data_IF_623328887447
#
_entry.id   IF_623328887447
#
_cell.length_a   1.000
_cell.length_b   1.000
_cell.length_c   1.000
_cell.angle_alpha   90.00
_cell.angle_beta   90.00
_cell.angle_gamma   90.00
#
_symmetry.space_group_name_H-M   'P 1'
#
loop_
_entity.id
_entity.type
_entity.pdbx_description
1 polymer ?
#
# COMPACT_ATOMS: atom_id res chain seq x y z
N UNK A 1 61.32 -62.19 -55.03
CA UNK A 1 62.88 -61.18 -54.69
C UNK A 1 62.59 -61.41 -52.88
N UNK A 2 63.10 -62.13 -52.47
CA UNK A 2 64.18 -61.69 -51.62
C UNK A 2 64.21 -61.27 -50.19
N UNK A 3 64.08 -62.38 -49.14
CA UNK A 3 64.87 -62.76 -48.55
C UNK A 3 65.59 -61.42 -47.62
N UNK A 4 66.00 -61.91 -46.17
CA UNK A 4 67.11 -61.97 -45.36
C UNK A 4 66.81 -62.32 -44.12
N UNK A 5 66.51 -62.45 -43.07
CA UNK A 5 67.77 -63.20 -42.29
C UNK A 5 67.82 -62.91 -40.81
N UNK A 6 68.10 -63.04 -39.91
CA UNK A 6 68.21 -62.90 -38.70
C UNK A 6 67.71 -63.59 -37.56
N UNK A 7 68.31 -64.66 -36.87
CA UNK A 7 68.35 -65.44 -35.51
C UNK A 7 69.02 -64.85 -35.21
N UNK A 8 68.91 -65.12 -33.52
CA UNK A 8 69.56 -65.18 -32.51
C UNK A 8 68.66 -65.63 -30.78
N UNK A 9 69.17 -66.70 -30.60
CA UNK A 9 68.45 -67.42 -29.03
C UNK A 9 68.88 -66.73 -27.75
N UNK A 10 68.16 -66.38 -27.09
CA UNK A 10 68.41 -66.63 -25.73
C UNK A 10 67.02 -66.82 -25.19
N UNK A 11 67.28 -68.33 -24.30
CA UNK A 11 66.29 -69.11 -23.64
C UNK A 11 66.44 -68.31 -21.98
N UNK A 12 65.60 -67.95 -21.16
CA UNK A 12 65.51 -67.69 -19.74
C UNK A 12 63.89 -68.00 -19.08
N UNK A 13 64.42 -69.51 -18.61
CA UNK A 13 62.99 -69.56 -17.45
C UNK A 13 62.89 -68.71 -16.83
N UNK A 14 61.65 -68.13 -16.27
CA UNK A 14 61.56 -68.51 -14.67
C UNK A 14 60.63 -67.54 -14.50
N UNK A 15 59.14 -68.50 -13.50
CA UNK A 15 58.70 -67.82 -12.57
C UNK A 15 57.19 -67.17 -13.03
N UNK A 16 56.20 -67.77 -13.25
CA UNK A 16 55.14 -67.63 -12.61
C UNK A 16 54.80 -67.34 -11.65
N UNK A 17 54.77 -65.70 -11.07
CA UNK A 17 54.52 -65.40 -10.17
C UNK A 17 52.95 -65.03 -9.78
N UNK A 18 52.46 -66.18 -9.23
CA UNK A 18 50.95 -65.84 -8.62
C UNK A 18 50.29 -64.77 -7.71
N UNK A 19 49.91 -63.89 -8.63
CA UNK A 19 49.66 -62.71 -7.65
C UNK A 19 49.07 -63.27 -6.27
N UNK A 20 49.28 -63.27 -4.78
CA UNK A 20 48.14 -63.46 -3.78
C UNK A 20 47.06 -62.39 -3.95
N UNK A 21 45.73 -62.33 -4.20
CA UNK A 21 44.92 -61.28 -4.03
C UNK A 21 45.12 -61.25 -2.50
N UNK A 22 45.66 -60.05 -1.96
CA UNK A 22 45.31 -59.47 -0.58
C UNK A 22 43.92 -59.33 -0.49
N UNK A 23 42.74 -60.67 0.10
CA UNK A 23 41.61 -60.11 0.27
C UNK A 23 41.96 -59.09 1.44
N UNK A 24 41.43 -57.96 1.45
CA UNK A 24 41.30 -57.53 2.21
C UNK A 24 40.31 -57.49 3.18
N UNK A 25 40.34 -58.28 3.90
CA UNK A 25 39.55 -58.50 4.93
C UNK A 25 38.13 -57.41 5.27
N UNK A 26 37.23 -57.76 4.88
CA UNK A 26 36.05 -56.36 5.24
C UNK A 26 35.80 -56.38 6.72
N UNK A 27 36.90 -55.23 7.04
CA UNK A 27 36.06 -55.22 9.06
C UNK A 27 34.95 -54.99 9.11
N UNK A 28 34.28 -55.84 9.21
CA UNK A 28 32.62 -55.63 10.30
C UNK A 28 32.47 -54.18 10.56
N UNK A 29 31.61 -53.29 10.48
CA UNK A 29 31.05 -51.92 11.32
C UNK A 29 31.08 -52.56 12.53
N UNK A 30 31.84 -52.04 13.60
CA UNK A 30 30.87 -52.12 15.41
C UNK A 30 29.59 -51.39 15.58
N UNK A 31 28.67 -52.09 16.12
CA UNK A 31 27.66 -51.45 16.69
C UNK A 31 27.78 -49.85 17.43
N UNK A 32 29.05 -49.58 17.97
CA UNK A 32 29.60 -47.74 18.49
C UNK A 32 29.99 -47.14 17.09
N UNK A 33 30.57 -47.73 16.38
CA UNK A 33 30.87 -46.99 15.02
C UNK A 33 29.79 -46.04 14.73
N UNK A 34 28.65 -47.62 14.37
CA UNK A 34 27.17 -46.86 13.76
C UNK A 34 26.27 -45.89 14.98
N UNK A 35 26.54 -46.10 16.29
CA UNK A 35 25.78 -45.29 17.07
C UNK A 35 26.86 -43.85 17.01
N UNK A 36 27.94 -43.76 16.97
CA UNK A 36 29.21 -42.63 16.99
C UNK A 36 28.61 -41.61 15.64
N UNK A 37 28.56 -42.27 14.63
CA UNK A 37 28.15 -41.82 13.46
C UNK A 37 26.72 -41.25 13.38
N UNK A 38 25.68 -42.30 13.69
CA UNK A 38 24.18 -41.55 13.70
C UNK A 38 23.96 -40.42 14.87
N UNK A 39 25.12 -40.13 15.90
CA UNK A 39 25.17 -39.05 16.87
C UNK A 39 25.55 -38.03 15.90
N UNK A 40 27.05 -37.90 15.75
CA UNK A 40 27.11 -36.86 14.86
C UNK A 40 26.65 -35.81 13.83
N UNK A 41 26.07 -37.31 12.52
CA UNK A 41 24.84 -36.91 11.95
C UNK A 41 23.59 -35.95 12.48
N UNK A 42 23.33 -36.09 13.65
CA UNK A 42 21.77 -36.18 14.25
C UNK A 42 22.79 -34.38 14.48
N UNK A 43 23.53 -34.27 15.21
CA UNK A 43 24.20 -32.94 16.03
C UNK A 43 24.50 -32.23 14.75
N UNK A 44 25.43 -32.48 13.66
CA UNK A 44 25.01 -31.41 12.45
C UNK A 44 24.12 -31.36 11.55
N UNK A 45 22.71 -32.23 11.46
CA UNK A 45 21.53 -31.88 10.83
C UNK A 45 20.46 -30.80 11.83
N UNK A 46 20.47 -31.08 12.79
CA UNK A 46 20.26 -30.02 13.96
C UNK A 46 20.91 -28.89 13.74
N UNK A 47 22.08 -28.50 13.73
CA UNK A 47 22.89 -27.40 13.40
C UNK A 47 22.44 -26.45 12.23
N UNK A 48 22.52 -26.98 11.28
CA UNK A 48 22.25 -27.18 9.86
C UNK A 48 20.97 -26.48 9.44
N UNK A 49 20.23 -27.28 10.25
CA UNK A 49 18.31 -26.69 9.85
C UNK A 49 18.09 -25.32 10.85
N UNK A 50 18.63 -25.50 12.22
CA UNK A 50 18.46 -23.92 12.97
C UNK A 50 19.19 -22.73 11.87
N UNK A 51 20.15 -22.85 11.18
CA UNK A 51 21.01 -21.85 10.69
C UNK A 51 20.13 -21.50 9.51
N UNK A 52 19.83 -22.48 8.50
CA UNK A 52 19.05 -22.68 7.37
C UNK A 52 17.68 -22.14 7.99
N UNK A 53 17.29 -22.46 8.67
CA UNK A 53 15.55 -21.58 9.34
C UNK A 53 15.82 -19.81 9.22
N UNK A 54 16.73 -19.63 10.17
CA UNK A 54 17.05 -18.47 10.09
C UNK A 54 17.37 -17.49 8.94
N UNK A 55 18.13 -18.01 8.15
CA UNK A 55 18.83 -17.50 6.84
C UNK A 55 17.41 -17.15 5.68
N UNK A 56 16.83 -18.72 5.71
CA UNK A 56 15.53 -18.58 5.38
C UNK A 56 14.36 -17.67 5.85
N UNK A 57 14.16 -17.02 6.64
CA UNK A 57 13.32 -16.23 7.36
C UNK A 57 13.75 -14.65 6.69
N UNK A 58 15.44 -14.68 7.37
CA UNK A 58 16.34 -13.61 7.21
C UNK A 58 15.67 -13.36 5.49
N UNK A 59 15.59 -14.17 4.40
CA UNK A 59 15.59 -13.71 2.67
C UNK A 59 14.10 -13.67 2.41
N UNK A 60 12.90 -14.15 3.16
CA UNK A 60 11.66 -13.49 3.10
C UNK A 60 11.50 -12.33 3.31
N UNK A 61 11.81 -12.11 4.91
CA UNK A 61 11.75 -10.58 5.29
C UNK A 61 12.64 -9.62 4.08
N UNK A 62 13.91 -9.64 3.63
CA UNK A 62 14.55 -8.84 2.62
C UNK A 62 14.35 -9.07 1.49
N UNK A 63 13.16 -10.29 1.17
CA UNK A 63 12.49 -9.94 -0.21
C UNK A 63 11.15 -8.86 -0.11
N UNK A 64 10.17 -9.01 0.88
CA UNK A 64 9.16 -8.57 1.43
C UNK A 64 9.70 -7.06 1.87
N UNK A 65 10.68 -6.66 2.04
CA UNK A 65 11.35 -4.94 2.42
C UNK A 65 11.74 -4.76 0.70
N UNK A 66 12.29 -5.64 0.43
CA UNK A 66 12.60 -4.84 -1.42
C UNK A 66 11.31 -4.51 -2.32
N UNK A 67 10.16 -5.47 -2.03
CA UNK A 67 9.29 -5.53 -2.93
C UNK A 67 8.36 -4.26 -2.69
N UNK A 68 8.34 -3.71 -1.11
CA UNK A 68 7.72 -2.84 -0.59
C UNK A 68 8.09 -1.42 -0.94
N UNK A 69 9.42 -1.44 -1.00
CA UNK A 69 10.32 -0.33 -1.34
C UNK A 69 10.03 0.20 -2.61
N UNK A 70 10.28 -1.26 -3.99
CA UNK A 70 10.11 -0.86 -5.10
C UNK A 70 8.28 0.11 -5.58
N UNK A 71 7.45 -0.69 -4.58
CA UNK A 71 6.04 -0.51 -4.60
C UNK A 71 5.90 1.10 -4.11
N UNK A 72 6.36 1.59 -3.00
CA UNK A 72 6.72 2.81 -2.73
C UNK A 72 6.99 3.90 -3.29
N UNK A 73 8.18 3.75 -3.69
CA UNK A 73 8.84 4.14 -4.50
C UNK A 73 7.98 5.03 -5.87
N UNK A 74 7.00 3.79 -6.54
CA UNK A 74 6.13 4.04 -7.44
C UNK A 74 4.83 4.72 -7.20
N UNK A 75 4.26 4.65 -6.02
CA UNK A 75 3.22 5.07 -5.34
C UNK A 75 3.70 6.59 -5.19
N UNK A 76 4.69 6.78 -4.03
CA UNK A 76 4.97 7.94 -4.29
C UNK A 76 5.57 9.62 -4.97
N UNK A 77 5.76 8.95 -6.48
CA UNK A 77 5.84 9.55 -7.30
C UNK A 77 4.41 9.59 -7.94
N UNK A 78 3.31 9.01 -8.19
CA UNK A 78 1.78 8.84 -8.42
C UNK A 78 1.56 9.97 -7.78
N UNK A 79 1.61 9.86 -6.13
CA UNK A 79 1.11 10.90 -5.16
C UNK A 79 1.58 11.89 -5.05
N UNK A 80 3.04 12.29 -4.85
CA UNK A 80 3.23 13.67 -5.54
C UNK A 80 2.83 14.40 -6.28
N UNK A 81 2.39 14.32 -7.65
CA UNK A 81 1.92 14.51 -8.83
C UNK A 81 0.36 14.98 -8.54
N UNK A 82 -0.06 14.81 -7.70
CA UNK A 82 -1.14 15.62 -7.33
C UNK A 82 -0.81 16.79 -6.21
N UNK A 83 0.62 17.56 -5.74
CA UNK A 83 0.24 18.48 -5.26
C UNK A 83 -0.10 19.37 -6.08
N UNK A 84 0.32 19.30 -7.71
CA UNK A 84 0.15 20.20 -8.92
C UNK A 84 -1.05 19.86 -9.36
N UNK A 85 -1.81 19.20 -9.25
CA UNK A 85 -2.55 18.46 -10.43
C UNK A 85 -3.87 19.62 -10.40
N UNK A 86 -4.66 19.87 -11.91
CA UNK A 86 -5.48 21.04 -11.73
C UNK A 86 -6.82 19.78 -11.30
N UNK A 87 -7.78 20.10 -10.71
CA UNK A 87 -9.11 19.99 -10.67
C UNK A 87 -9.87 20.61 -11.45
N UNK A 88 -11.05 19.66 -11.76
CA UNK A 88 -11.88 19.96 -12.69
C UNK A 88 -13.03 20.14 -12.12
N UNK A 89 -13.85 21.13 -11.08
CA UNK A 89 -14.58 21.13 -10.23
C UNK A 89 -15.90 21.43 -11.13
N UNK A 90 -17.08 20.59 -11.09
CA UNK A 90 -18.39 20.69 -11.90
C UNK A 90 -18.53 22.34 -11.99
N UNK A 91 -18.81 22.11 -12.87
CA UNK A 91 -19.47 24.14 -13.57
C UNK A 91 -20.54 24.34 -12.97
N UNK A 92 -21.54 23.46 -12.40
CA UNK A 92 -23.04 23.39 -11.51
C UNK A 92 -22.38 23.96 -10.54
N UNK A 93 -21.39 23.76 -9.73
CA UNK A 93 -21.12 23.86 -8.62
C UNK A 93 -20.76 25.18 -8.19
N UNK A 94 -20.14 25.92 -9.20
CA UNK A 94 -19.06 27.05 -9.90
C UNK A 94 -20.15 27.88 -10.12
N UNK A 95 -20.84 27.85 -10.52
CA UNK A 95 -21.57 28.87 -11.57
C UNK A 95 -22.51 28.56 -9.81
N UNK A 96 -23.33 28.02 -9.22
CA UNK A 96 -23.90 27.99 -8.17
C UNK A 96 -23.85 29.27 -7.38
N UNK A 97 -22.23 29.00 -6.92
CA UNK A 97 -21.63 29.82 -5.51
C UNK A 97 -21.10 31.51 -6.82
N UNK A 98 -20.92 31.30 -7.71
CA UNK A 98 -20.81 32.60 -8.68
C UNK A 98 -22.23 33.04 -8.69
N UNK A 99 -23.37 33.06 -8.75
CA UNK A 99 -24.29 33.72 -8.70
C UNK A 99 -25.38 33.90 -6.88
N UNK A 100 -24.82 33.11 -6.30
CA UNK A 100 -25.00 33.44 -4.75
C UNK A 100 -23.81 34.68 -4.26
N UNK A 101 -22.36 34.56 -4.99
CA UNK A 101 -21.95 36.04 -4.47
C UNK A 101 -21.85 37.20 -5.27
N UNK A 102 -23.29 36.80 -6.58
CA UNK A 102 -23.39 37.58 -7.36
C UNK A 102 -24.81 38.60 -6.86
N UNK A 103 -25.32 38.10 -6.00
CA UNK A 103 -26.60 38.60 -5.17
C UNK A 103 -26.85 39.69 -4.25
N UNK A 104 -25.13 40.04 -3.89
CA UNK A 104 -24.74 41.35 -3.21
C UNK A 104 -25.90 42.58 -3.29
N UNK A 105 -26.45 42.92 -2.47
CA UNK A 105 -27.35 44.17 -2.38
C UNK A 105 -26.35 45.09 -1.59
N UNK A 106 -25.57 45.54 -0.61
CA UNK A 106 -24.63 46.73 -0.27
C UNK A 106 -23.18 45.74 -0.29
N UNK A 107 -22.63 47.46 -0.47
CA UNK A 107 -20.96 46.89 -0.42
C UNK A 107 -20.52 45.97 0.70
N UNK A 108 -21.27 45.96 1.76
CA UNK A 108 -20.57 45.42 3.23
C UNK A 108 -20.74 43.56 2.80
N UNK A 109 -21.96 43.60 1.93
CA UNK A 109 -22.33 42.28 2.00
C UNK A 109 -21.39 41.62 0.89
N UNK A 110 -21.09 42.74 -0.11
CA UNK A 110 -20.54 42.16 -1.15
C UNK A 110 -19.03 41.84 -1.01
N UNK A 111 -18.42 42.34 0.30
CA UNK A 111 -17.16 41.89 0.67
C UNK A 111 -17.35 40.59 1.54
N UNK A 112 -18.16 40.53 2.12
CA UNK A 112 -18.76 39.27 2.87
C UNK A 112 -18.85 37.87 1.88
N UNK A 113 -19.53 38.03 0.88
CA UNK A 113 -20.15 37.11 0.08
C UNK A 113 -18.95 36.64 -0.93
N UNK A 114 -18.00 37.71 -1.42
CA UNK A 114 -16.38 37.70 -1.59
C UNK A 114 -15.76 36.92 -1.24
N UNK A 115 -15.65 36.81 0.16
CA UNK A 115 -14.60 36.38 0.78
C UNK A 115 -15.60 34.45 1.10
N UNK A 116 -16.62 34.59 1.28
CA UNK A 116 -17.54 33.28 1.48
C UNK A 116 -16.95 32.20 0.04
N UNK A 117 -17.07 33.42 -1.23
CA UNK A 117 -17.14 32.92 -2.31
C UNK A 117 -15.57 31.69 -2.86
N UNK A 118 -14.80 32.56 -1.76
CA UNK A 118 -12.97 32.15 -2.37
C UNK A 118 -12.90 30.92 -1.23
N UNK A 119 -13.69 30.93 -0.34
CA UNK A 119 -13.64 29.71 1.15
C UNK A 119 -14.50 28.78 0.34
N UNK A 120 -15.60 28.55 0.10
CA UNK A 120 -16.77 27.78 -0.31
C UNK A 120 -15.66 26.85 -2.13
N UNK A 121 -15.11 27.68 -3.22
CA UNK A 121 -14.18 27.40 -4.30
C UNK A 121 -13.10 26.90 -3.54
N UNK A 122 -12.46 27.23 -2.61
CA UNK A 122 -11.23 26.30 -2.11
C UNK A 122 -11.89 24.86 -1.29
N UNK A 123 -13.30 24.89 -0.82
CA UNK A 123 -13.35 23.65 -0.16
C UNK A 123 -14.16 22.81 -1.38
N UNK A 124 -14.33 23.24 -2.33
CA UNK A 124 -14.92 22.39 -3.43
C UNK A 124 -13.73 21.87 -4.61
N UNK A 125 -12.57 22.25 -4.56
CA UNK A 125 -11.12 22.32 -4.95
C UNK A 125 -10.34 21.15 -4.41
N UNK A 126 -10.82 21.41 -2.73
CA UNK A 126 -9.83 20.07 -1.52
C UNK A 126 -10.66 19.01 -2.40
N UNK A 127 -12.36 18.87 -2.20
CA UNK A 127 -13.16 17.62 -2.26
C UNK A 127 -12.55 17.09 -3.57
N UNK A 128 -12.57 18.31 -4.47
CA UNK A 128 -12.44 17.78 -5.59
C UNK A 128 -10.55 16.93 -6.09
N UNK A 129 -10.03 17.26 -5.54
CA UNK A 129 -9.00 16.66 -5.30
C UNK A 129 -9.06 15.36 -4.69
N UNK A 130 -9.50 15.53 -3.47
CA UNK A 130 -9.50 13.85 -3.06
C UNK A 130 -10.54 12.94 -3.49
N UNK A 131 -11.82 13.36 -4.51
CA UNK A 131 -12.51 12.86 -5.38
C UNK A 131 -11.58 12.06 -6.44
N UNK A 132 -10.66 12.94 -7.02
CA UNK A 132 -9.71 12.64 -8.11
C UNK A 132 -8.81 11.10 -7.06
N UNK A 133 -7.85 11.55 -6.24
CA UNK A 133 -7.06 10.53 -5.51
C UNK A 133 -7.68 9.68 -5.63
N UNK A 134 -9.18 9.56 -5.37
CA UNK A 134 -9.94 8.32 -4.93
C UNK A 134 -10.33 6.98 -5.92
N UNK A 135 -10.31 7.92 -7.30
CA UNK A 135 -10.43 7.93 -8.46
C UNK A 135 -9.66 6.92 -9.27
N UNK A 136 -8.50 7.85 -9.15
CA UNK A 136 -7.22 7.82 -9.93
C UNK A 136 -6.12 6.61 -8.92
N UNK A 137 -6.17 6.24 -7.71
CA UNK A 137 -5.71 5.75 -6.39
C UNK A 137 -6.21 4.59 -5.69
N UNK A 138 -7.03 3.67 -6.44
CA UNK A 138 -8.68 3.52 -5.30
C UNK A 138 -8.07 2.23 -4.59
N UNK A 139 -8.62 2.22 -3.21
CA UNK A 139 -8.40 1.52 -1.98
C UNK A 139 -8.68 -0.13 -2.18
N UNK A 140 -10.19 0.24 -2.58
CA UNK A 140 -11.33 -0.84 -2.77
C UNK A 140 -12.01 -1.16 -4.20
N UNK A 141 -12.61 -1.95 -4.37
CA UNK A 141 -13.25 -2.03 -5.33
C UNK A 141 -14.49 -0.98 -5.59
N UNK A 142 -15.14 -0.50 -4.49
CA UNK A 142 -16.20 0.41 -4.43
C UNK A 142 -15.59 1.64 -4.78
N UNK A 143 -14.47 2.10 -4.31
CA UNK A 143 -13.92 3.36 -5.25
C UNK A 143 -13.27 3.66 -6.79
N UNK A 144 -13.44 1.79 -7.57
CA UNK A 144 -13.58 2.10 -9.23
C UNK A 144 -14.40 1.94 -9.18
N UNK A 145 -16.44 1.89 -8.85
CA UNK A 145 -17.25 1.94 -9.31
C UNK A 145 -17.64 3.42 -8.53
N UNK A 146 -16.79 3.98 -7.98
CA UNK A 146 -17.15 5.36 -7.08
C UNK A 146 -17.63 6.03 -8.51
N UNK A 147 -18.74 6.86 -8.29
CA UNK A 147 -19.91 8.00 -9.11
C UNK A 147 -18.80 9.49 -8.71
N UNK A 148 -18.29 9.95 -9.62
CA UNK A 148 -18.07 11.62 -9.22
C UNK A 148 -18.99 12.57 -8.92
N UNK A 149 -18.96 13.12 -7.66
CA UNK A 149 -19.88 13.95 -6.93
C UNK A 149 -19.30 15.21 -6.84
N UNK A 150 -18.27 16.09 -7.14
CA UNK A 150 -17.55 17.12 -7.09
C UNK A 150 -16.82 17.46 -8.57
N UNK A 151 -15.98 16.04 -9.13
CA UNK A 151 -15.49 16.43 -10.45
C UNK A 151 -16.71 16.37 -11.83
N UNK A 152 -16.26 17.09 -12.34
CA UNK A 152 -17.11 17.06 -14.05
C UNK A 152 -17.55 15.74 -14.81
N UNK A 153 -16.36 15.17 -14.72
CA UNK A 153 -16.43 13.98 -15.17
C UNK A 153 -15.30 13.13 -14.35
N UNK A 154 -15.39 11.44 -14.61
CA UNK A 154 -14.38 10.52 -14.15
C UNK A 154 -13.31 10.96 -14.97
N UNK A 155 -12.13 10.34 -14.20
CA UNK A 155 -10.69 10.47 -15.19
C UNK A 155 -10.67 9.26 -16.12
N UNK A 156 -9.92 9.66 -17.07
CA UNK A 156 -9.70 8.17 -18.27
C UNK A 156 -9.02 7.18 -17.14
N UNK A 157 -8.11 7.20 -16.41
CA UNK A 157 -7.68 6.01 -15.43
C UNK A 157 -8.57 5.45 -14.68
N UNK A 158 -9.76 6.30 -14.67
CA UNK A 158 -10.78 5.80 -13.62
C UNK A 158 -11.43 4.91 -14.23
N UNK A 159 -12.14 4.80 -15.83
CA UNK A 159 -12.83 4.18 -16.45
C UNK A 159 -11.85 2.92 -17.17
N UNK A 160 -10.12 3.24 -17.34
CA UNK A 160 -9.81 1.69 -17.30
C UNK A 160 -9.67 1.03 -16.15
N UNK A 161 -9.83 1.36 -14.95
CA UNK A 161 -9.89 0.57 -13.75
C UNK A 161 -11.05 -0.18 -13.80
N UNK A 162 -12.35 0.67 -14.19
CA UNK A 162 -13.31 0.13 -13.98
C UNK A 162 -13.42 -1.00 -15.22
N UNK A 163 -12.91 -1.00 -16.70
CA UNK A 163 -12.66 -1.96 -17.64
C UNK A 163 -12.20 -3.40 -16.89
N UNK A 164 -11.17 -3.02 -16.07
CA UNK A 164 -10.16 -4.37 -15.62
C UNK A 164 -11.26 -5.16 -14.33
N UNK A 165 -11.85 -4.21 -14.00
CA UNK A 165 -13.01 -4.92 -12.65
C UNK A 165 -13.76 -5.12 -13.08
N UNK A 166 -14.16 -5.22 -14.04
CA UNK A 166 -15.05 -5.80 -14.83
C UNK A 166 -14.75 -7.31 -15.31
N UNK A 167 -13.61 -7.50 -15.87
CA UNK A 167 -12.71 -8.54 -16.32
C UNK A 167 -12.11 -9.47 -15.40
N UNK A 168 -12.29 -9.00 -14.00
CA UNK A 168 -11.67 -9.64 -12.89
C UNK A 168 -12.99 -10.61 -11.44
N UNK A 169 -13.98 -10.31 -11.89
CA UNK A 169 -15.18 -10.69 -11.24
C UNK A 169 -15.64 -11.55 -11.11
N UNK A 170 -14.62 -13.36 -11.98
CA UNK A 170 -15.10 -14.10 -12.11
C UNK A 170 -15.31 -14.65 -11.02
N UNK A 171 -14.75 -14.73 -9.24
CA UNK A 171 -15.09 -15.67 -8.29
C UNK A 171 -14.90 -14.93 -7.05
N UNK A 172 -15.76 -14.96 -6.26
CA UNK A 172 -15.49 -13.98 -4.41
C UNK A 172 -15.13 -14.97 -3.66
N UNK A 173 -13.64 -14.77 -3.05
CA UNK A 173 -13.38 -15.59 -1.52
C UNK A 173 -12.58 -14.34 -1.23
N UNK A 174 -12.99 -14.31 0.38
CA UNK A 174 -13.09 -13.93 1.57
C UNK A 174 -12.82 -12.33 1.56
N UNK A 175 -13.05 -11.21 1.59
CA UNK A 175 -13.70 -10.10 1.28
C UNK A 175 -13.10 -8.90 1.57
N UNK A 176 -11.81 -8.96 2.18
CA UNK A 176 -11.30 -7.38 2.80
C UNK A 176 -9.79 -7.47 2.16
N UNK A 177 -8.69 -8.38 2.55
CA UNK A 177 -7.81 -8.53 1.80
C UNK A 177 -7.04 -8.17 0.68
N UNK A 178 -7.65 -9.02 -0.24
CA UNK A 178 -7.89 -9.28 -1.46
C UNK A 178 -7.99 -7.90 -1.89
N UNK A 179 -9.18 -7.41 -1.93
CA UNK A 179 -9.29 -6.08 -2.73
C UNK A 179 -8.37 -5.10 -2.51
N UNK A 180 -7.94 -5.17 -1.72
CA UNK A 180 -6.55 -3.20 -1.28
C UNK A 180 -4.86 -3.78 -2.04
N UNK A 181 -4.86 -5.23 -1.72
CA UNK A 181 -3.76 -5.48 -2.69
C UNK A 181 -3.97 -5.66 -4.11
N UNK A 182 -5.25 -6.05 -4.99
CA UNK A 182 -5.62 -6.16 -5.92
C UNK A 182 -5.64 -5.04 -6.19
N UNK A 183 -6.42 -3.70 -5.76
CA UNK A 183 -6.06 -2.24 -6.38
C UNK A 183 -4.71 -1.61 -5.95
N UNK A 184 -3.97 -2.19 -5.19
CA UNK A 184 -2.67 -1.52 -5.13
C UNK A 184 -2.26 -1.99 -6.68
N UNK A 185 -2.20 -3.69 -6.85
CA UNK A 185 -1.90 -4.29 -8.09
C UNK A 185 -1.99 -3.26 -9.44
N UNK A 186 -3.19 -3.03 -9.46
CA UNK A 186 -4.00 -2.16 -10.48
C UNK A 186 -3.57 -0.68 -10.54
N UNK A 187 -3.11 -0.03 -9.51
CA UNK A 187 -2.42 1.27 -9.45
C UNK A 187 -1.44 1.15 -9.93
N UNK A 188 -0.16 0.11 -9.19
CA UNK A 188 0.98 -0.04 -9.41
C UNK A 188 1.31 0.10 -11.38
N UNK A 189 0.56 -1.34 -11.46
CA UNK A 189 0.73 -1.77 -13.38
C UNK A 189 0.16 -0.43 -14.61
N UNK A 190 -1.11 0.35 -13.81
CA UNK A 190 -1.70 0.82 -14.90
C UNK A 190 -1.28 2.33 -14.50
N UNK A 191 -1.27 2.68 -13.58
CA UNK A 191 -1.07 4.37 -13.27
C UNK A 191 0.58 4.89 -12.94
N UNK A 192 1.46 3.75 -12.74
CA UNK A 192 2.67 4.06 -12.15
C UNK A 192 3.20 4.01 -13.44
N UNK A 193 4.83 4.52 -13.00
CA UNK A 193 6.30 4.28 -14.11
C UNK A 193 5.92 3.80 -15.83
N UNK A 194 5.27 4.65 -16.10
CA UNK A 194 4.62 5.42 -17.56
C UNK A 194 4.19 3.96 -18.45
N UNK A 195 3.93 2.60 -17.55
CA UNK A 195 3.31 1.71 -18.16
C UNK A 195 4.26 0.39 -17.73
N UNK A 196 6.05 1.13 -17.53
CA UNK A 196 7.01 0.15 -17.21
C UNK A 196 6.67 -0.75 -15.80
N UNK A 197 6.41 -0.06 -15.10
CA UNK A 197 5.95 -0.39 -13.55
C UNK A 197 6.39 -2.30 -13.76
N UNK A 198 5.57 -2.53 -14.73
CA UNK A 198 5.85 -4.83 -14.60
C UNK A 198 7.72 -4.83 -14.70
N UNK A 199 8.40 -4.48 -15.37
CA UNK A 199 9.52 -4.41 -15.33
C UNK A 199 10.17 -4.68 -13.96
N UNK A 200 9.87 -4.33 -12.87
CA UNK A 200 10.67 -3.84 -11.61
C UNK A 200 9.95 -5.02 -10.70
N UNK A 201 9.36 -5.89 -11.07
CA UNK A 201 8.78 -6.69 -10.31
C UNK A 201 9.09 -8.20 -11.11
N UNK A 202 9.21 -9.61 -10.22
CA UNK A 202 9.87 -10.61 -11.30
C UNK A 202 8.38 -11.48 -10.51
N UNK A 203 8.10 -12.63 -11.50
CA UNK A 203 7.26 -13.14 -11.27
C UNK A 203 6.45 -13.49 -10.15
N UNK A 204 7.74 -14.17 -8.96
CA UNK A 204 7.69 -14.57 -7.72
C UNK A 204 6.79 -13.30 -6.62
N UNK A 205 7.02 -12.10 -7.11
CA UNK A 205 6.31 -10.75 -6.44
C UNK A 205 5.12 -10.76 -7.02
N UNK A 206 4.80 -11.31 -7.80
CA UNK A 206 3.18 -10.90 -8.37
C UNK A 206 2.55 -12.96 -8.66
N UNK A 207 1.65 -12.06 -8.51
CA UNK A 207 0.47 -13.53 -8.49
C UNK A 207 -1.11 -13.55 -8.73
N UNK A 208 -1.60 -14.55 -8.64
CA UNK A 208 -3.73 -14.51 -8.18
C UNK A 208 -3.69 -15.16 -6.91
N UNK A 209 -3.52 -15.35 -5.87
CA UNK A 209 -3.81 -16.12 -4.29
C UNK A 209 -4.51 -16.36 -4.39
N UNK A 210 -5.80 -16.01 -4.84
CA UNK A 210 -7.33 -16.07 -4.28
C UNK A 210 -7.97 -16.93 -5.35
N UNK A 211 -7.41 -16.59 -6.83
CA UNK A 211 -7.81 -17.12 -8.44
C UNK A 211 -9.17 -16.42 -9.07
N UNK A 212 -9.42 -15.33 -8.27
CA UNK A 212 -10.39 -14.43 -8.92
C UNK A 212 -9.82 -13.91 -10.34
N UNK A 213 -8.70 -13.76 -10.59
CA UNK A 213 -8.23 -13.80 -11.96
C UNK A 213 -7.66 -11.77 -11.51
N UNK A 214 -8.04 -11.05 -10.50
CA UNK A 214 -7.41 -10.17 -9.93
C UNK A 214 -6.21 -10.38 -9.50
N UNK A 215 -4.87 -9.64 -10.11
CA UNK A 215 -3.32 -10.64 -9.07
C UNK A 215 -3.03 -9.06 -7.82
N UNK A 216 -2.01 -9.66 -7.42
CA UNK A 216 -1.55 -9.21 -6.31
C UNK A 216 -0.05 -9.29 -6.24
N UNK A 217 0.31 -7.86 -5.35
CA UNK A 217 1.87 -8.33 -5.06
C UNK A 217 2.10 -9.32 -3.98
N UNK A 218 2.79 -9.97 -4.29
CA UNK A 218 3.14 -11.08 -2.77
C UNK A 218 4.58 -11.14 -2.38
N UNK A 219 4.56 -10.91 -0.91
CA UNK A 219 5.39 -11.28 0.03
C UNK A 219 6.47 -12.33 -0.03
N UNK A 220 7.83 -11.96 0.95
CA UNK A 220 8.92 -13.21 1.11
C UNK A 220 7.71 -14.49 1.69
N UNK A 221 6.34 -14.37 2.61
CA UNK A 221 5.89 -15.33 2.88
C UNK A 221 5.02 -15.76 1.82
N UNK A 222 4.84 -15.66 0.59
CA UNK A 222 3.44 -15.67 -0.24
C UNK A 222 2.34 -15.19 0.25
N UNK A 223 2.16 -14.21 1.08
CA UNK A 223 1.02 -13.16 1.31
C UNK A 223 1.04 -11.93 0.38
N UNK A 224 0.01 -12.07 0.25
CA UNK A 224 -0.50 -10.31 -0.21
C UNK A 224 -0.43 -8.89 0.37
N UNK A 225 0.57 -7.97 -0.54
CA UNK A 225 0.86 -6.95 0.35
C UNK A 225 -0.56 -5.66 0.00
N UNK A 226 -1.29 -5.65 0.46
CA UNK A 226 -2.14 -4.30 0.77
C UNK A 226 -1.78 -2.96 1.13
N UNK A 227 -2.74 -1.76 0.85
CA UNK A 227 -2.30 -0.42 1.13
C UNK A 227 -3.50 0.20 1.79
N UNK A 228 -3.06 1.33 2.08
CA UNK A 228 -3.75 2.33 2.35
C UNK A 228 -3.43 3.96 1.30
N UNK A 229 -4.13 4.51 0.74
CA UNK A 229 -3.91 5.87 0.43
C UNK A 229 -4.35 6.68 1.22
N UNK A 230 -4.91 7.12 2.54
CA UNK A 230 -5.25 8.01 3.37
C UNK A 230 -4.82 7.12 4.66
N UNK A 231 -4.07 6.89 4.91
CA UNK A 231 -3.50 6.36 6.93
C UNK A 231 -3.32 7.72 7.90
N UNK A 232 -4.87 8.17 7.62
CA UNK A 232 -4.84 9.20 9.15
C UNK A 232 -4.61 8.62 10.27
N UNK A 233 -3.67 9.32 11.35
CA UNK A 233 -3.52 9.02 12.77
C UNK A 233 -2.01 7.86 12.69
N UNK A 234 -1.51 7.62 11.46
CA UNK A 234 -0.07 7.09 11.58
C UNK A 234 1.14 7.97 11.11
N UNK A 235 1.92 7.96 12.55
CA UNK A 235 3.04 8.25 12.12
C UNK A 235 3.91 7.05 11.70
N UNK A 236 5.01 7.30 10.46
CA UNK A 236 5.96 6.17 9.82
C UNK A 236 7.44 7.37 9.77
N UNK A 237 8.30 6.62 9.45
CA UNK A 237 9.67 6.88 9.49
C UNK A 237 9.64 7.84 8.00
N UNK A 238 8.65 6.64 7.21
CA UNK A 238 8.80 7.23 5.35
C UNK A 238 7.84 8.98 5.60
N UNK A 239 7.60 8.89 6.46
CA UNK A 239 6.85 10.34 6.21
C UNK A 239 8.00 11.19 6.19
N UNK A 240 8.06 12.31 5.06
CA UNK A 240 9.24 13.34 4.98
C UNK A 240 8.82 14.38 6.35
N UNK A 241 10.02 14.50 6.64
CA UNK A 241 10.53 15.34 7.67
C UNK A 241 10.05 16.78 7.36
N UNK A 242 9.39 17.42 8.58
CA UNK A 242 9.17 19.04 8.30
C UNK A 242 10.78 20.19 7.66
N UNK A 243 9.91 20.83 7.54
CA UNK A 243 11.18 21.95 7.14
C UNK A 243 12.45 22.39 8.71
N UNK A 244 12.21 22.27 9.56
CA UNK A 244 12.74 21.80 10.94
C UNK A 244 13.20 20.65 10.76
N UNK A 245 13.24 19.55 10.19
CA UNK A 245 13.68 18.40 10.43
C UNK A 245 13.09 17.37 11.69
N UNK A 246 11.92 18.12 11.86
CA UNK A 246 10.87 17.32 12.94
C UNK A 246 9.94 16.04 11.78
N UNK A 247 9.53 14.88 13.26
CA UNK A 247 8.64 13.71 12.53
C UNK A 247 7.49 15.01 11.93
N UNK A 248 6.25 14.97 11.35
CA UNK A 248 5.22 15.40 11.33
C UNK A 248 4.36 15.34 12.55
N UNK A 249 4.00 16.09 13.29
CA UNK A 249 3.37 16.28 14.06
C UNK A 249 1.92 16.03 14.36
N UNK A 250 1.05 16.23 15.32
CA UNK A 250 -0.31 16.54 15.24
C UNK A 250 -0.62 17.72 14.81
N UNK A 251 -0.39 18.76 14.49
CA UNK A 251 -0.21 20.01 14.15
C UNK A 251 0.20 20.33 12.74
N UNK A 252 0.50 19.50 11.82
CA UNK A 252 0.97 18.93 10.80
C UNK A 252 -0.76 19.26 9.73
N UNK A 253 -0.85 19.85 8.39
CA UNK A 253 -1.59 19.84 7.64
C UNK A 253 -1.99 18.79 6.80
N UNK A 254 -3.14 18.76 6.10
CA UNK A 254 -2.85 17.84 4.97
C UNK A 254 -2.11 18.72 3.58
N UNK A 255 -1.00 18.05 2.91
CA UNK A 255 -0.50 18.99 2.18
C UNK A 255 -0.89 19.22 0.82
N UNK A 256 -2.38 18.42 0.75
CA UNK A 256 -3.30 18.99 -0.53
C UNK A 256 -3.91 19.95 -0.12
N UNK A 257 -4.09 20.48 1.14
CA UNK A 257 -4.45 21.50 1.26
C UNK A 257 -4.19 22.43 1.87
N UNK A 258 -3.24 23.77 0.71
CA UNK A 258 -2.53 24.75 1.26
C UNK A 258 -3.69 25.90 2.00
N UNK A 259 -4.97 25.74 1.45
CA UNK A 259 -5.67 26.77 2.58
C UNK A 259 -6.13 26.44 3.53
N UNK A 260 -5.86 25.55 4.05
CA UNK A 260 -6.30 24.56 5.80
C UNK A 260 -7.57 24.66 6.21
N UNK A 261 -8.23 24.14 4.69
CA UNK A 261 -9.89 23.83 4.71
C UNK A 261 -9.87 23.17 5.61
N UNK A 262 -9.16 21.98 5.62
CA UNK A 262 -9.83 20.88 6.72
C UNK A 262 -9.00 21.42 8.04
N UNK A 263 -8.83 22.50 8.38
CA UNK A 263 -8.17 22.54 9.99
C UNK A 263 -9.33 23.33 10.95
N UNK A 264 -9.50 22.97 12.25
CA UNK A 264 -10.76 23.65 13.33
C UNK A 264 -10.42 24.92 13.58
N UNK A 265 -9.14 25.43 12.99
CA UNK A 265 -8.87 26.41 13.48
C UNK A 265 -9.22 27.87 12.33
N UNK A 266 -9.89 26.99 10.93
CA UNK A 266 -10.35 28.09 10.13
C UNK A 266 -11.60 28.63 9.99
N UNK A 267 -11.59 29.72 9.88
CA UNK A 267 -13.41 30.36 9.86
C UNK A 267 -14.22 29.54 8.98
N UNK A 268 -14.89 28.80 8.83
CA UNK A 268 -16.20 28.72 7.58
C UNK A 268 -17.21 29.98 7.42
N UNK A 269 -17.69 29.97 6.27
CA UNK A 269 -18.98 30.57 5.67
C UNK A 269 -20.24 29.18 6.41
N UNK A 270 -20.81 30.25 7.03
CA UNK A 270 -22.28 29.71 7.09
C UNK A 270 -22.91 28.67 5.90
N UNK A 271 -23.22 27.52 6.63
CA UNK A 271 -23.83 25.82 5.71
C UNK A 271 -24.64 26.16 4.68
N UNK A 272 -25.64 27.23 5.11
CA UNK A 272 -26.58 27.81 4.18
C UNK A 272 -25.75 28.69 2.91
N UNK A 273 -24.31 28.84 2.66
CA UNK A 273 -23.86 29.20 1.49
C UNK A 273 -23.55 28.35 0.95
N UNK A 274 -23.27 27.33 1.38
CA UNK A 274 -23.07 26.58 0.39
C UNK A 274 -24.13 26.11 -0.70
N UNK A 275 -24.08 25.98 -1.85
CA UNK A 275 -25.35 25.04 -2.71
C UNK A 275 -26.03 24.14 -2.82
N UNK A 276 -27.14 23.51 -2.79
CA UNK A 276 -27.69 21.99 -3.08
C UNK A 276 -27.44 21.44 -4.61
N UNK A 277 -26.75 22.11 -4.79
CA UNK A 277 -25.70 21.45 -6.36
C UNK A 277 -25.22 20.44 -6.37
N UNK A 278 -24.90 20.05 -7.72
CA UNK A 278 -23.71 19.25 -7.92
C UNK A 278 -23.82 18.31 -9.15
N UNK A 279 -22.94 17.36 -9.91
CA UNK A 279 -23.02 16.24 -10.73
C UNK A 279 -24.26 15.25 -10.47
N UNK A 280 -24.97 15.20 -11.45
CA UNK A 280 -26.14 13.67 -11.44
C UNK A 280 -27.17 14.71 -10.50
N UNK A 281 -27.62 15.32 -9.92
CA UNK A 281 -28.39 16.18 -9.16
C UNK A 281 -27.80 15.77 -7.54
N UNK A 282 -26.71 15.78 -7.56
CA UNK A 282 -25.64 15.58 -6.16
C UNK A 282 -26.08 17.32 -5.26
N UNK A 283 -25.52 16.87 -3.99
CA UNK A 283 -25.45 18.10 -2.85
C UNK A 283 -24.47 18.62 -2.60
N UNK A 284 -23.83 19.75 -3.55
CA UNK A 284 -22.32 20.48 -2.75
C UNK A 284 -22.36 20.43 -1.18
N UNK A 285 -23.42 21.06 -0.92
CA UNK A 285 -23.74 21.15 0.62
C UNK A 285 -23.54 20.14 1.55
N UNK A 286 -24.47 18.92 0.95
CA UNK A 286 -24.47 17.79 2.15
C UNK A 286 -23.07 17.25 1.68
N UNK A 287 -22.64 17.19 0.75
CA UNK A 287 -20.95 16.95 0.54
C UNK A 287 -19.97 17.41 1.36
N UNK A 288 -20.16 18.71 1.25
CA UNK A 288 -19.02 19.65 2.74
C UNK A 288 -19.36 19.19 3.50
N UNK A 289 -20.50 19.43 3.53
CA UNK A 289 -20.66 18.86 5.73
C UNK A 289 -20.75 17.68 5.95
N UNK A 290 -20.45 16.31 5.19
CA UNK A 290 -20.12 15.05 5.76
C UNK A 290 -19.26 14.97 5.32
N UNK A 291 -17.51 15.45 4.39
CA UNK A 291 -16.89 15.31 4.32
C UNK A 291 -15.46 15.96 4.96
N UNK A 292 -16.38 17.40 5.10
CA UNK A 292 -14.90 18.27 5.84
C UNK A 292 -15.36 18.71 7.37
N UNK A 293 -17.52 19.14 7.20
CA UNK A 293 -17.69 20.50 8.25
C UNK A 293 -17.94 19.36 9.53
N UNK A 294 -19.00 18.01 9.20
CA UNK A 294 -19.11 17.27 10.44
C UNK A 294 -17.82 16.38 11.58
N UNK A 295 -16.58 16.50 10.76
CA UNK A 295 -15.59 16.22 11.41
C UNK A 295 -15.31 17.34 12.52
N UNK A 296 -15.15 18.03 11.93
CA UNK A 296 -14.70 19.64 12.47
C UNK A 296 -15.30 19.86 14.20
N UNK A 297 -17.31 19.67 13.40
CA UNK A 297 -17.55 20.20 14.26
C UNK A 297 -17.81 19.10 15.39
N UNK A 298 -17.79 17.82 15.57
CA UNK A 298 -17.59 16.84 16.50
C UNK A 298 -16.11 17.36 17.31
N UNK A 299 -15.15 17.36 16.56
CA UNK A 299 -13.91 17.58 17.16
C UNK A 299 -13.73 19.10 18.16
N UNK A 300 -14.46 19.85 17.89
CA UNK A 300 -14.63 21.00 18.41
C UNK A 300 -15.11 20.24 19.77
N UNK A 301 -16.48 19.60 20.00
CA UNK A 301 -17.46 19.09 20.61
C UNK A 301 -16.76 18.39 21.58
N UNK A 302 -15.55 17.88 21.29
CA UNK A 302 -15.07 16.47 22.13
C UNK A 302 -14.02 17.24 22.63
N UNK A 303 -13.43 18.50 22.64
CA UNK A 303 -12.19 19.06 22.91
C UNK A 303 -10.69 17.83 22.48
N UNK A 304 -10.82 16.70 21.23
CA UNK A 304 -10.19 16.34 20.89
C UNK A 304 -8.79 16.98 19.88
N UNK A 305 -7.96 17.27 20.20
CA UNK A 305 -7.37 17.71 19.39
C UNK A 305 -6.29 16.85 18.55
N UNK A 306 -6.25 15.48 18.79
CA UNK A 306 -5.70 14.58 18.17
C UNK A 306 -6.09 13.98 16.57
N UNK A 307 -7.75 15.13 16.41
CA UNK A 307 -8.12 15.23 14.65
C UNK A 307 -7.54 15.87 14.02
N UNK A 308 -6.10 16.55 13.98
CA UNK A 308 -5.69 17.01 13.35
C UNK A 308 -4.29 16.40 12.29
N UNK A 309 -4.59 16.12 11.38
CA UNK A 309 -3.69 15.74 10.24
C UNK A 309 -2.43 15.73 10.89
N UNK A 310 -2.55 14.17 10.21
CA UNK A 310 -0.55 13.78 9.90
C UNK A 310 -0.61 13.74 8.08
N UNK A 311 0.11 13.78 7.73
CA UNK A 311 0.37 13.65 6.60
C UNK A 311 0.10 12.71 6.12
N UNK A 312 -0.61 12.64 4.62
CA UNK A 312 -1.67 11.75 4.54
C UNK A 312 -0.47 10.62 3.51
N UNK A 313 0.35 10.10 3.56
CA UNK A 313 1.48 9.80 2.87
C UNK A 313 0.99 8.10 2.74
N UNK A 314 0.67 7.38 1.50
CA UNK A 314 0.45 5.84 1.43
C UNK A 314 0.93 5.22 2.12
N UNK A 315 0.17 4.39 2.87
CA UNK A 315 0.75 3.07 3.89
C UNK A 315 0.68 2.01 2.86
N UNK A 316 1.88 1.29 2.95
CA UNK A 316 1.88 -0.32 2.19
C UNK A 316 2.14 -1.20 3.38
N UNK A 317 1.83 -2.04 3.38
CA UNK A 317 1.95 -3.10 4.73
C UNK A 317 1.72 -4.47 3.85
N UNK A 318 2.54 -5.47 5.20
CA UNK A 318 2.87 -7.08 4.37
C UNK A 318 2.55 -7.57 5.89
N UNK A 319 1.15 -8.17 5.94
CA UNK A 319 1.00 -9.53 7.06
C UNK A 319 1.76 -10.06 7.01
N UNK A 320 2.29 -10.54 8.05
CA UNK A 320 3.26 -11.45 9.02
C UNK A 320 1.94 -12.69 8.94
N UNK A 321 1.76 -13.77 8.78
CA UNK A 321 0.59 -14.69 9.76
C UNK A 321 -0.46 -14.59 9.04
N UNK A 322 -1.61 -15.20 10.07
CA UNK A 322 -2.81 -14.97 9.83
C UNK A 322 -4.05 -14.80 10.51
N UNK A 323 -3.49 -13.45 10.59
CA UNK A 323 -4.33 -12.63 11.55
C UNK A 323 -4.84 -11.17 10.71
N UNK A 324 -6.08 -10.97 10.28
CA UNK A 324 -6.24 -9.93 9.54
C UNK A 324 -6.06 -8.98 9.74
N UNK A 325 -4.77 -8.04 8.41
CA UNK A 325 -5.38 -6.57 8.52
C UNK A 325 -6.54 -5.93 9.37
N UNK A 326 -6.10 -5.08 10.89
CA UNK A 326 -6.52 -4.86 11.52
C UNK A 326 -6.10 -3.41 11.43
N UNK A 327 -6.38 -2.85 10.34
CA UNK A 327 -6.82 -1.44 10.02
C UNK A 327 -8.37 -1.05 10.09
N UNK A 328 -8.70 -0.37 11.14
CA UNK A 328 -9.56 -0.43 11.58
C UNK A 328 -10.56 0.31 11.07
N UNK A 329 -11.40 -0.38 10.03
CA UNK A 329 -12.47 0.19 8.92
C UNK A 329 -13.63 -0.56 9.24
N UNK A 330 -14.31 -0.02 10.12
CA UNK A 330 -15.69 0.08 10.25
C UNK A 330 -16.22 -0.97 8.98
N UNK A 331 -16.96 -2.20 8.87
CA UNK A 331 -17.72 -2.49 8.20
C UNK A 331 -19.10 -2.25 8.14
N UNK A 332 -19.47 -1.26 8.86
CA UNK A 332 -20.50 -0.85 9.38
C UNK A 332 -20.73 0.69 7.75
N UNK A 333 -22.01 0.15 7.22
CA UNK A 333 -22.80 1.35 6.35
C UNK A 333 -21.96 2.86 6.68
N UNK A 334 -21.60 3.64 7.70
CA UNK A 334 -21.18 5.31 7.76
C UNK A 334 -20.22 5.04 7.56
N UNK A 335 -18.90 4.30 6.64
CA UNK A 335 -18.19 4.25 5.34
C UNK A 335 -18.03 4.86 4.09
N UNK A 336 -19.49 3.94 4.20
CA UNK A 336 -20.22 4.00 2.64
C UNK A 336 -20.54 5.42 2.28
N UNK A 337 -21.00 5.98 3.56
CA UNK A 337 -21.65 7.26 3.42
C UNK A 337 -20.92 8.43 3.56
N UNK A 338 -19.21 8.50 3.61
CA UNK A 338 -18.53 9.32 4.02
C UNK A 338 -17.47 9.05 2.84
N UNK A 339 -17.21 9.21 1.37
CA UNK A 339 -16.39 8.63 0.50
C UNK A 339 -14.84 9.50 0.26
N UNK A 340 -15.10 11.06 1.31
CA UNK A 340 -13.84 11.77 0.75
C UNK A 340 -13.19 12.00 2.10
N UNK A 341 -13.45 11.95 3.53
CA UNK A 341 -12.87 12.34 4.17
C UNK A 341 -11.82 11.20 4.76
N UNK A 342 -10.64 11.99 4.51
CA UNK A 342 -9.84 11.12 4.95
C UNK A 342 -9.53 10.57 6.17
N UNK A 343 -10.19 10.97 7.18
CA UNK A 343 -10.19 11.31 8.45
C UNK A 343 -11.12 10.56 9.35
N UNK A 344 -12.05 10.08 8.39
CA UNK A 344 -13.31 9.23 9.42
C UNK A 344 -12.69 8.68 10.46
N UNK A 345 -13.45 8.43 11.74
CA UNK A 345 -13.33 7.38 12.80
C UNK A 345 -14.21 7.04 14.29
N UNK A 346 -14.85 5.89 13.90
CA UNK A 346 -16.27 5.70 15.05
C UNK A 346 -15.86 6.60 16.50
N UNK A 347 -16.80 7.29 16.69
CA UNK A 347 -16.89 7.66 18.21
C UNK A 347 -17.04 7.21 19.17
N UNK A 348 -16.31 5.95 19.40
CA UNK A 348 -16.24 5.02 20.47
C UNK A 348 -14.61 5.21 20.81
N UNK A 349 -14.15 6.34 21.76
CA UNK A 349 -13.33 6.72 22.48
C UNK A 349 -11.75 5.84 22.36
N UNK A 350 -11.46 5.32 21.44
CA UNK A 350 -9.84 4.78 21.18
C UNK A 350 -9.09 4.96 20.18
N UNK A 351 -9.97 4.88 18.78
CA UNK A 351 -9.23 4.82 17.72
C UNK A 351 -10.11 5.13 16.31
N UNK A 352 -9.37 6.26 15.28
CA UNK A 352 -9.48 6.65 14.36
C UNK A 352 -9.43 5.52 13.18
N UNK A 353 -10.06 5.88 12.25
CA UNK A 353 -10.55 5.37 11.09
C UNK A 353 -9.32 5.38 10.10
N UNK A 354 -8.53 4.12 9.58
CA UNK A 354 -7.28 4.55 8.45
C UNK A 354 -6.15 4.36 9.80
N UNK A 355 -6.10 4.63 11.10
CA UNK A 355 -5.46 3.86 12.01
C UNK A 355 -4.88 2.99 12.14
N UNK A 356 -3.93 1.98 12.12
CA UNK A 356 -3.45 0.50 12.23
C UNK A 356 -3.94 0.49 13.88
N UNK A 357 -4.38 -0.78 14.67
CA UNK A 357 -4.45 -0.48 15.43
C UNK A 357 -3.01 -0.27 16.65
N UNK A 358 -2.54 0.23 17.42
CA UNK A 358 -1.43 0.57 18.34
C UNK A 358 -1.00 -0.41 18.82
N UNK A 359 -1.76 -1.61 19.03
CA UNK A 359 -1.16 -3.29 20.24
C UNK A 359 -0.64 -3.77 18.73
N UNK A 360 -0.78 -2.89 17.56
CA UNK A 360 -0.39 -3.91 16.24
C UNK A 360 0.85 -3.37 15.32
N UNK A 361 1.08 -1.93 15.64
CA UNK A 361 2.27 -1.34 15.14
C UNK A 361 3.67 -2.05 15.25
N UNK A 362 3.52 -2.45 16.62
CA UNK A 362 4.86 -3.67 16.32
C UNK A 362 4.97 -4.68 16.08
N UNK A 363 4.34 -5.46 15.17
CA UNK A 363 4.19 -6.69 14.06
C UNK A 363 4.41 -5.73 13.09
N UNK A 364 3.72 -4.60 13.24
CA UNK A 364 4.27 -4.26 11.44
C UNK A 364 5.73 -3.05 11.52
N UNK A 365 6.06 -2.87 12.66
CA UNK A 365 7.16 -2.50 12.98
C UNK A 365 8.63 -2.98 11.52
N UNK A 366 8.23 -3.95 11.66
CA UNK A 366 9.03 -4.95 10.67
C UNK A 366 9.25 -4.91 8.93
N UNK A 367 8.40 -3.67 8.34
CA UNK A 367 7.99 -3.52 7.45
C UNK A 367 9.00 -2.00 7.07
N UNK A 368 9.54 -2.09 5.62
CA UNK A 368 10.05 -0.68 5.49
C UNK A 368 9.42 0.37 5.88
N UNK A 369 8.30 0.60 5.81
CA UNK A 369 8.12 1.76 6.34
C UNK A 369 8.07 2.40 7.58
N UNK A 370 8.54 1.55 8.37
CA UNK A 370 8.43 1.49 10.27
C UNK A 370 10.13 1.57 10.24
N UNK A 371 11.46 1.30 9.63
CA UNK A 371 12.58 0.55 9.46
C UNK A 371 13.64 1.80 8.77
N UNK A 372 13.03 2.84 7.59
CA UNK A 372 14.24 3.35 7.22
C UNK A 372 14.69 4.83 7.53
N UNK A 373 14.50 4.46 9.49
CA UNK A 373 15.69 5.23 9.93
C UNK A 373 17.12 4.69 10.85
N UNK A 374 18.14 4.30 10.07
CA UNK A 374 19.39 3.81 10.60
C UNK A 374 20.63 4.05 8.89
N UNK A 375 20.81 5.38 8.90
CA UNK A 375 21.60 5.92 8.36
C UNK A 375 22.24 6.94 8.18
#
# INVERSE_FOLDING_TARGET
MQALHGVEKSSRQTETRTSMASSDLRRGVTLIELLVTMAIMAIIAAAILGTASAAIESARKRKTQSTISKIHELIVERYTSYETRRIDVDPSIVQAIDSWAAEATTPVERRVRSIARGQMLADARLLGLRELMKLEMPERWMDVTYVPQILSKSPPLAEKYYRYYQQSQATVVDEYVSERAETLYMVVMMATGDGEARTHFSKLEIGDIDGDGAYEFIDGWGTPIAWLRWPAGVVSDLQPLGADGQRPSETDHDPFDPFRRDSPTVTWPPLDYYPEVGPRNGNFRMIYYRNLRERIEKSQAADKSHLTAFRMVPWIVSRRGRHRYFILIPEEEAVANHPLDPYLGMTFDQYQNGCPDPGFLDEYKENITNHRVDY
#
